data_IF_811875144079
#
_entry.id   IF_811875144079
#
_cell.length_a   1.000
_cell.length_b   1.000
_cell.length_c   1.000
_cell.angle_alpha   90.00
_cell.angle_beta   90.00
_cell.angle_gamma   90.00
#
_symmetry.space_group_name_H-M   'P 1'
#
loop_
_entity.id
_entity.type
_entity.pdbx_description
1 polymer ?
#
# COMPACT_ATOMS: atom_id res chain seq x y z
N UNK A 1 30.18 -10.45 38.90
CA UNK A 1 29.44 -11.15 37.95
C UNK A 1 29.29 -9.71 36.78
N UNK A 2 30.00 -10.06 35.56
CA UNK A 2 29.36 -8.80 34.76
C UNK A 2 27.77 -8.39 34.19
N UNK A 3 26.83 -9.16 35.05
CA UNK A 3 25.50 -8.95 34.73
C UNK A 3 24.78 -8.71 35.55
N UNK A 4 23.26 -8.09 36.07
CA UNK A 4 22.80 -7.56 36.88
C UNK A 4 21.67 -9.39 37.00
N UNK A 5 21.08 -9.71 38.08
CA UNK A 5 20.82 -10.65 38.34
C UNK A 5 19.45 -10.88 37.42
N UNK A 6 18.63 -9.95 37.55
CA UNK A 6 17.62 -9.90 36.54
C UNK A 6 17.82 -9.97 34.97
N UNK A 7 19.36 -9.79 34.38
CA UNK A 7 19.24 -9.74 33.17
C UNK A 7 20.21 -11.25 32.97
N UNK A 8 20.61 -12.00 33.83
CA UNK A 8 21.13 -13.11 33.69
C UNK A 8 19.55 -13.99 33.41
N UNK A 9 18.53 -14.15 34.54
CA UNK A 9 17.76 -14.58 34.42
C UNK A 9 16.93 -14.33 33.17
N UNK A 10 16.58 -13.54 32.40
CA UNK A 10 16.14 -12.98 31.37
C UNK A 10 16.52 -13.46 30.33
N UNK A 11 18.15 -13.53 29.74
CA UNK A 11 19.08 -14.41 28.93
C UNK A 11 19.02 -15.98 29.14
N UNK A 12 18.89 -16.22 30.50
CA UNK A 12 18.65 -18.00 30.89
C UNK A 12 17.58 -18.49 29.96
N UNK A 13 16.66 -17.39 30.56
CA UNK A 13 15.33 -18.45 30.05
C UNK A 13 14.92 -17.89 28.52
N UNK A 14 15.42 -17.15 27.73
CA UNK A 14 15.83 -17.24 26.31
C UNK A 14 16.72 -18.20 25.98
N UNK A 15 17.88 -18.38 26.38
CA UNK A 15 18.58 -19.58 26.00
C UNK A 15 17.84 -21.19 25.96
N UNK A 16 17.00 -21.13 27.42
CA UNK A 16 16.16 -22.45 27.74
C UNK A 16 15.29 -22.42 26.13
N UNK A 17 14.13 -21.44 25.64
CA UNK A 17 13.46 -21.09 24.65
C UNK A 17 14.29 -21.63 23.45
N UNK A 18 15.28 -20.90 22.90
CA UNK A 18 15.96 -21.54 21.62
C UNK A 18 16.75 -23.07 21.80
N UNK A 19 17.07 -23.47 23.26
CA UNK A 19 17.47 -24.73 22.94
C UNK A 19 16.99 -25.69 22.78
N UNK A 20 15.28 -25.54 23.11
CA UNK A 20 14.04 -26.25 23.10
C UNK A 20 13.42 -25.97 21.92
N UNK A 21 13.84 -24.84 20.55
CA UNK A 21 13.19 -24.77 19.68
C UNK A 21 14.25 -26.12 18.56
N UNK A 22 15.70 -25.54 19.17
CA UNK A 22 16.65 -26.53 18.34
C UNK A 22 16.72 -27.84 18.30
N UNK A 23 16.29 -28.37 19.82
CA UNK A 23 15.96 -29.80 19.87
C UNK A 23 14.71 -30.04 18.94
N UNK A 24 13.65 -29.54 19.04
CA UNK A 24 12.51 -29.37 18.60
C UNK A 24 12.68 -29.72 16.97
N UNK A 25 12.84 -29.00 16.63
CA UNK A 25 13.01 -28.44 15.25
C UNK A 25 14.01 -30.04 14.45
N UNK A 26 14.66 -31.13 15.81
CA UNK A 26 15.02 -32.37 14.96
C UNK A 26 14.03 -33.52 15.05
N UNK A 27 12.76 -32.92 15.88
CA UNK A 27 11.56 -33.79 16.05
C UNK A 27 10.22 -34.04 15.50
N UNK A 28 10.24 -32.50 15.20
CA UNK A 28 8.46 -32.00 14.82
C UNK A 28 8.66 -31.49 13.69
N UNK A 29 7.47 -32.10 12.77
CA UNK A 29 7.29 -31.26 11.19
C UNK A 29 7.34 -30.12 11.51
N UNK A 30 7.61 -29.45 10.08
CA UNK A 30 7.39 -27.41 10.16
C UNK A 30 6.11 -27.11 10.98
N UNK A 31 5.16 -27.45 10.98
CA UNK A 31 3.88 -26.72 10.91
C UNK A 31 3.71 -27.26 12.56
N UNK A 32 3.98 -28.02 13.17
CA UNK A 32 3.87 -28.53 14.62
C UNK A 32 5.13 -27.54 15.41
N UNK A 33 6.46 -27.42 14.93
CA UNK A 33 7.39 -26.35 15.45
C UNK A 33 7.17 -25.40 14.97
N UNK A 34 6.27 -24.27 14.28
CA UNK A 34 5.66 -23.31 14.20
C UNK A 34 4.94 -22.88 15.03
N UNK A 35 3.51 -23.58 15.21
CA UNK A 35 2.70 -23.63 16.15
C UNK A 35 3.34 -23.55 17.84
N UNK A 36 4.33 -24.32 18.01
CA UNK A 36 5.02 -23.77 19.38
C UNK A 36 6.05 -23.60 19.38
N UNK A 37 6.68 -23.04 18.40
CA UNK A 37 7.38 -21.38 18.55
C UNK A 37 6.45 -20.31 18.79
N UNK A 38 5.29 -20.21 17.97
CA UNK A 38 4.23 -18.95 18.45
C UNK A 38 3.55 -19.17 19.86
N UNK A 39 3.47 -20.47 20.21
CA UNK A 39 2.95 -20.58 21.97
C UNK A 39 3.65 -20.29 23.03
N UNK A 40 4.82 -20.77 22.61
CA UNK A 40 6.11 -20.45 23.26
C UNK A 40 6.46 -19.50 23.73
N UNK A 41 6.54 -18.39 22.58
CA UNK A 41 6.63 -17.02 22.57
C UNK A 41 5.90 -15.88 22.91
N UNK A 42 4.73 -16.60 22.90
CA UNK A 42 3.32 -15.60 23.16
C UNK A 42 3.22 -14.64 22.31
N UNK A 43 3.49 -15.10 21.05
CA UNK A 43 3.34 -14.00 20.03
C UNK A 43 2.10 -13.70 19.05
N UNK A 44 1.38 -15.00 19.33
CA UNK A 44 -0.08 -14.72 18.95
C UNK A 44 -0.80 -12.95 19.71
N UNK A 45 -0.45 -13.38 21.45
CA UNK A 45 -1.12 -12.55 22.04
C UNK A 45 -0.23 -10.98 21.87
N UNK A 46 0.99 -11.22 21.57
CA UNK A 46 1.49 -9.80 21.29
C UNK A 46 1.30 -8.92 20.44
N UNK A 47 1.11 -9.91 19.13
CA UNK A 47 0.43 -9.28 17.90
C UNK A 47 -1.55 -8.94 17.87
N UNK A 48 -1.97 -9.85 18.70
CA UNK A 48 -3.39 -9.58 18.98
C UNK A 48 -3.42 -8.23 19.92
N UNK A 49 -2.54 -8.29 21.07
CA UNK A 49 -2.26 -6.87 21.67
C UNK A 49 -2.22 -5.31 20.92
N UNK A 50 -1.88 -5.36 19.47
CA UNK A 50 -1.24 -4.28 19.05
C UNK A 50 -1.88 -3.35 17.95
N UNK A 51 -1.55 -2.78 17.21
CA UNK A 51 -2.18 -2.18 16.40
C UNK A 51 -2.41 -3.06 14.93
N UNK A 52 -3.74 -2.91 14.49
CA UNK A 52 -3.98 -3.75 13.48
C UNK A 52 -3.74 -5.17 13.82
N UNK A 53 -3.71 -5.67 14.63
CA UNK A 53 -3.63 -6.78 15.41
C UNK A 53 -4.23 -8.00 14.93
N UNK A 54 -5.50 -8.21 14.35
CA UNK A 54 -6.42 -9.03 13.57
C UNK A 54 -5.52 -9.35 11.87
N UNK A 55 -5.18 -8.26 11.54
CA UNK A 55 -5.09 -8.34 10.31
C UNK A 55 -3.85 -8.98 10.26
N UNK A 56 -2.79 -8.09 11.08
CA UNK A 56 -1.23 -8.80 11.50
C UNK A 56 -1.30 -10.22 11.79
N UNK A 57 -2.05 -10.86 12.64
CA UNK A 57 -2.54 -12.54 12.89
C UNK A 57 -3.03 -12.81 11.52
N UNK A 58 -3.71 -12.74 10.91
CA UNK A 58 -4.29 -13.35 9.60
C UNK A 58 -2.55 -13.19 8.54
N UNK A 59 -1.63 -12.68 8.42
CA UNK A 59 -0.48 -12.65 8.08
C UNK A 59 0.17 -13.78 8.42
N UNK A 60 0.33 -13.77 9.68
CA UNK A 60 1.05 -15.10 10.47
C UNK A 60 0.14 -16.33 9.62
N UNK A 61 -0.93 -16.43 9.92
CA UNK A 61 -2.11 -17.25 9.14
C UNK A 61 -0.96 -17.90 8.59
N UNK A 62 -1.03 -17.30 7.43
CA UNK A 62 -0.79 -17.12 5.89
C UNK A 62 0.89 -17.49 5.59
N UNK A 63 1.51 -17.09 6.31
CA UNK A 63 2.94 -17.95 6.75
C UNK A 63 2.69 -19.87 7.20
N UNK A 64 1.50 -19.87 8.15
CA UNK A 64 1.44 -21.24 8.25
C UNK A 64 0.93 -21.49 7.55
N UNK A 65 -0.02 -21.37 6.63
CA UNK A 65 -0.59 -22.02 5.45
C UNK A 65 0.82 -22.56 4.25
N UNK A 66 1.77 -21.53 4.28
CA UNK A 66 3.18 -21.80 3.25
C UNK A 66 4.01 -22.81 3.69
N UNK A 67 3.83 -22.96 5.19
CA UNK A 67 4.87 -24.14 5.94
C UNK A 67 4.14 -25.54 5.89
N UNK A 68 2.70 -25.23 5.15
CA UNK A 68 2.00 -26.51 5.72
C UNK A 68 2.24 -27.58 4.29
N UNK A 69 2.69 -26.87 3.50
CA UNK A 69 3.21 -27.40 2.35
C UNK A 69 4.64 -28.37 2.43
N UNK A 70 5.33 -28.09 3.05
CA UNK A 70 6.56 -28.46 3.70
C UNK A 70 6.05 -29.82 4.21
N UNK A 71 5.18 -29.43 4.90
CA UNK A 71 4.57 -30.89 6.27
C UNK A 71 5.39 -32.19 6.42
N UNK A 72 5.10 -32.38 4.58
CA UNK A 72 5.44 -33.86 4.21
C UNK A 72 6.74 -34.28 4.47
N UNK A 73 7.59 -33.56 4.14
CA UNK A 73 9.03 -33.29 4.63
C UNK A 73 9.59 -34.40 5.86
N UNK A 74 11.00 -34.51 6.32
CA UNK A 74 11.22 -34.83 7.42
C UNK A 74 11.87 -33.73 8.10
N UNK A 75 11.89 -33.88 9.31
CA UNK A 75 12.67 -33.08 10.03
C UNK A 75 14.01 -33.29 10.08
N UNK A 76 15.13 -32.64 9.86
CA UNK A 76 14.99 -30.97 10.06
C UNK A 76 14.76 -30.31 8.37
N UNK A 77 15.10 -31.54 7.01
CA UNK A 77 15.08 -30.80 5.66
C UNK A 77 13.60 -29.88 5.41
N UNK A 78 12.68 -30.46 6.23
CA UNK A 78 11.13 -29.14 5.81
C UNK A 78 11.74 -27.70 6.26
N UNK A 79 11.95 -28.04 7.41
CA UNK A 79 12.26 -26.36 8.19
C UNK A 79 13.78 -25.50 6.49
N UNK A 80 14.64 -26.20 6.51
CA UNK A 80 15.66 -26.22 5.40
C UNK A 80 14.92 -25.56 4.09
N UNK A 81 14.10 -26.80 3.32
CA UNK A 81 13.64 -26.04 2.12
C UNK A 81 12.47 -25.01 2.01
N UNK A 82 11.93 -24.79 3.55
CA UNK A 82 10.89 -23.88 3.80
C UNK A 82 11.78 -22.28 3.92
N UNK A 83 12.76 -22.48 4.30
CA UNK A 83 13.75 -20.91 4.49
C UNK A 83 14.42 -20.86 3.34
N UNK A 84 15.05 -21.71 2.59
CA UNK A 84 15.07 -21.91 0.86
C UNK A 84 14.13 -21.09 0.03
N UNK A 85 13.06 -21.85 0.31
CA UNK A 85 11.96 -21.33 -0.43
C UNK A 85 11.39 -20.31 0.23
N UNK A 86 11.75 -19.56 1.26
CA UNK A 86 11.00 -18.13 1.90
C UNK A 86 12.24 -17.09 1.06
N UNK A 87 13.21 -17.73 0.62
CA UNK A 87 14.74 -16.92 0.29
C UNK A 87 14.35 -16.62 -1.10
N UNK A 88 13.99 -17.89 -2.12
CA UNK A 88 14.04 -17.39 -3.27
C UNK A 88 12.43 -17.25 -4.36
N UNK A 89 11.62 -17.05 -2.95
CA UNK A 89 10.59 -16.72 -3.81
C UNK A 89 10.32 -15.01 -3.65
N UNK A 90 10.60 -14.84 -5.14
CA UNK A 90 10.64 -12.93 -5.71
C UNK A 90 8.67 -13.05 -5.57
N UNK A 91 8.64 -12.15 -5.41
CA UNK A 91 7.05 -11.37 -5.72
C UNK A 91 6.75 -11.76 -7.26
N UNK A 92 7.63 -11.96 -7.82
CA UNK A 92 6.95 -12.49 -9.37
C UNK A 92 6.81 -13.39 -9.72
N UNK A 93 6.84 -14.45 -9.00
CA UNK A 93 6.56 -16.04 -9.23
C UNK A 93 5.61 -16.51 -8.68
N UNK A 94 4.79 -16.00 -8.01
CA UNK A 94 3.26 -16.39 -7.68
C UNK A 94 2.20 -15.91 -8.94
N UNK A 95 2.68 -15.23 -10.00
CA UNK A 95 1.74 -14.61 -10.26
C UNK A 95 0.96 -16.12 -11.06
N UNK A 96 -0.03 -16.39 -11.07
CA UNK A 96 -0.75 -17.83 -11.46
C UNK A 96 -1.74 -16.72 -12.63
N UNK A 97 -0.81 -16.97 -14.25
CA UNK A 97 -2.00 -16.95 -15.04
C UNK A 97 -3.04 -17.52 -15.25
N UNK A 98 -3.53 -18.58 -14.76
CA UNK A 98 -5.15 -18.98 -14.65
C UNK A 98 -6.09 -18.67 -13.79
N UNK A 99 -5.91 -17.53 -12.64
CA UNK A 99 -6.18 -16.79 -11.79
C UNK A 99 -7.30 -15.78 -12.99
N UNK A 100 -8.42 -15.65 -12.88
CA UNK A 100 -9.07 -14.54 -13.91
C UNK A 100 -8.98 -13.10 -12.17
N UNK A 101 -7.97 -12.49 -12.38
CA UNK A 101 -7.97 -11.43 -11.50
C UNK A 101 -6.77 -10.24 -12.01
N UNK A 102 -7.22 -8.91 -11.38
CA UNK A 102 -6.13 -8.39 -11.30
C UNK A 102 -4.82 -8.17 -11.00
N UNK A 103 -3.85 -7.97 -11.63
CA UNK A 103 -2.70 -8.29 -11.46
C UNK A 103 -2.03 -6.83 -11.20
N UNK A 104 -1.69 -6.61 -9.58
CA UNK A 104 -1.29 -5.62 -8.88
C UNK A 104 0.41 -5.98 -8.50
N UNK A 105 1.38 -4.99 -9.52
CA UNK A 105 2.77 -5.37 -9.27
C UNK A 105 3.29 -4.20 -9.24
N UNK A 106 4.43 -3.52 -8.82
CA UNK A 106 5.13 -2.92 -8.82
C UNK A 106 6.11 -2.30 -10.25
N UNK A 107 6.09 -1.37 -10.81
CA UNK A 107 7.22 -1.00 -11.85
C UNK A 107 8.33 -2.12 -12.25
N UNK A 108 9.10 -2.53 -10.67
CA UNK A 108 10.28 -3.09 -11.06
C UNK A 108 10.19 -4.76 -11.41
N UNK A 109 8.77 -5.33 -10.56
CA UNK A 109 8.11 -6.47 -10.89
C UNK A 109 8.08 -6.92 -11.83
N UNK A 110 7.41 -5.98 -12.89
CA UNK A 110 6.94 -6.24 -14.22
C UNK A 110 7.24 -6.18 -15.27
N UNK A 111 9.17 -6.09 -14.86
CA UNK A 111 10.32 -6.51 -16.04
C UNK A 111 9.81 -7.75 -16.41
N UNK A 112 9.75 -7.57 -17.85
CA UNK A 112 10.03 -9.44 -18.26
C UNK A 112 8.12 -9.61 -18.49
N UNK A 113 7.76 -9.05 -17.95
CA UNK A 113 5.85 -9.55 -18.32
C UNK A 113 5.07 -8.45 -18.87
N UNK A 114 4.42 -9.10 -19.43
CA UNK A 114 3.31 -8.30 -20.60
C UNK A 114 2.54 -8.63 -20.45
N UNK A 115 0.77 -7.04 -20.40
CA UNK A 115 -0.06 -7.19 -20.39
C UNK A 115 -1.03 -6.95 -21.21
N UNK A 116 -2.43 -7.12 -21.95
CA UNK A 116 -3.36 -6.79 -22.58
C UNK A 116 -3.17 -5.12 -22.02
N UNK A 117 -3.90 -4.41 -20.84
CA UNK A 117 -4.16 -3.81 -20.72
C UNK A 117 -3.25 -3.32 -19.45
N UNK A 118 -2.58 -2.34 -19.51
CA UNK A 118 -1.56 -2.22 -17.86
C UNK A 118 -2.43 -0.64 -17.31
N UNK A 119 -2.59 -0.13 -16.25
CA UNK A 119 -3.29 0.71 -15.20
C UNK A 119 -1.30 1.61 -14.46
N UNK A 120 -0.67 2.33 -14.81
CA UNK A 120 0.39 2.91 -13.96
C UNK A 120 -0.46 4.11 -13.41
N UNK A 121 -0.23 3.36 -11.78
CA UNK A 121 -1.21 4.40 -11.27
C UNK A 121 -0.09 5.37 -10.34
N UNK A 122 -0.32 6.03 -10.07
CA UNK A 122 0.57 7.39 -8.86
C UNK A 122 1.82 7.95 -10.00
N UNK A 123 1.22 8.74 -11.57
CA UNK A 123 2.02 9.05 -12.35
C UNK A 123 2.22 10.70 -11.78
N UNK A 124 2.91 10.88 -10.57
CA UNK A 124 2.79 12.21 -9.81
C UNK A 124 4.09 13.02 -9.35
N UNK A 125 4.85 13.63 -9.60
CA UNK A 125 5.62 14.63 -8.80
C UNK A 125 6.28 14.17 -7.71
N UNK A 126 7.29 13.23 -7.63
CA UNK A 126 7.60 12.68 -6.24
C UNK A 126 6.95 11.18 -5.68
N UNK A 127 6.32 10.77 -6.58
CA UNK A 127 6.15 9.32 -6.50
C UNK A 127 6.60 8.09 -7.82
N UNK A 128 6.55 8.84 -9.34
CA UNK A 128 6.92 8.87 -10.17
C UNK A 128 7.41 9.89 -11.21
N UNK A 129 8.77 10.50 -10.90
CA UNK A 129 10.04 10.09 -10.19
C UNK A 129 9.66 10.65 -8.76
N UNK A 130 10.29 9.38 -8.05
CA UNK A 130 10.75 9.43 -6.96
C UNK A 130 11.36 10.10 -6.08
N UNK A 131 10.68 11.23 -5.18
CA UNK A 131 11.64 12.00 -4.83
C UNK A 131 13.09 12.22 -4.74
N UNK A 132 13.51 11.50 -4.44
CA UNK A 132 15.19 11.00 -4.09
C UNK A 132 16.28 11.09 -5.38
N UNK A 133 15.50 10.77 -6.44
CA UNK A 133 15.85 10.80 -7.70
C UNK A 133 16.41 12.41 -8.33
N UNK A 134 15.45 13.72 -7.08
CA UNK A 134 15.97 14.49 -8.11
C UNK A 134 16.58 15.82 -7.64
N UNK A 135 17.54 14.98 -6.70
CA UNK A 135 19.14 15.45 -6.40
C UNK A 135 20.05 15.32 -7.64
N UNK A 136 19.54 14.11 -8.25
CA UNK A 136 20.61 13.76 -9.46
C UNK A 136 20.46 13.08 -10.52
N UNK A 137 20.72 13.64 -11.72
CA UNK A 137 20.43 13.43 -12.78
C UNK A 137 20.46 11.99 -13.20
N UNK A 138 21.60 11.35 -13.02
CA UNK A 138 21.40 10.07 -13.82
C UNK A 138 20.50 8.74 -12.96
N UNK A 139 19.94 9.04 -11.61
CA UNK A 139 19.18 8.36 -10.91
C UNK A 139 17.35 9.11 -11.66
N UNK A 140 17.33 9.86 -12.02
CA UNK A 140 16.26 10.75 -12.66
C UNK A 140 15.97 9.83 -14.14
N UNK A 141 16.96 10.13 -14.90
CA UNK A 141 17.15 9.02 -16.02
C UNK A 141 16.84 7.36 -15.73
N UNK A 142 17.34 7.33 -14.82
CA UNK A 142 16.73 5.82 -14.23
C UNK A 142 15.28 5.50 -13.72
N UNK A 143 14.79 6.25 -13.52
CA UNK A 143 12.93 6.65 -12.73
C UNK A 143 12.52 6.49 -14.63
N UNK A 144 13.13 7.61 -15.40
CA UNK A 144 12.58 7.98 -16.37
C UNK A 144 12.61 6.25 -17.48
N UNK A 145 13.65 5.93 -17.52
CA UNK A 145 14.01 4.31 -17.77
C UNK A 145 12.41 3.36 -16.93
N UNK A 146 12.59 3.01 -15.87
CA UNK A 146 11.62 2.49 -15.23
C UNK A 146 10.29 2.93 -15.48
N UNK A 147 9.91 4.19 -15.85
CA UNK A 147 8.62 4.22 -16.46
C UNK A 147 8.19 4.36 -17.71
N UNK A 148 9.68 4.14 -19.04
CA UNK A 148 9.80 3.87 -20.09
C UNK A 148 8.96 2.19 -19.73
N UNK A 149 10.00 1.40 -19.29
CA UNK A 149 9.58 -0.02 -18.81
C UNK A 149 8.21 -0.57 -18.69
N UNK A 150 7.97 0.37 -17.52
CA UNK A 150 6.13 -0.04 -17.42
C UNK A 150 5.24 0.28 -18.44
N UNK A 151 5.34 1.70 -19.49
CA UNK A 151 4.99 1.36 -20.72
C UNK A 151 4.65 0.74 -21.40
N UNK A 152 5.56 0.32 -21.89
CA UNK A 152 5.73 -0.93 -22.70
C UNK A 152 5.38 -2.52 -22.32
N UNK A 153 4.76 -2.35 -21.13
CA UNK A 153 4.34 -3.73 -20.34
C UNK A 153 2.82 -3.74 -21.22
N UNK A 154 2.48 -2.75 -21.94
CA UNK A 154 1.22 -2.97 -22.27
C UNK A 154 1.15 -3.19 -24.10
N UNK A 155 0.37 -4.27 -23.81
CA UNK A 155 0.20 -4.61 -25.68
C UNK A 155 -0.60 -3.96 -26.71
N UNK A 156 -2.20 -3.39 -25.62
CA UNK A 156 -2.65 -3.13 -26.29
C UNK A 156 -2.90 -1.59 -25.65
N UNK A 157 -3.21 -1.10 -24.42
CA UNK A 157 -3.53 -0.17 -23.84
C UNK A 157 -3.00 0.06 -22.30
N UNK A 158 -2.66 1.66 -22.82
CA UNK A 158 -1.66 1.87 -21.44
C UNK A 158 -3.03 3.29 -20.95
N UNK A 159 -2.67 3.34 -19.31
CA UNK A 159 -3.81 3.91 -18.87
C UNK A 159 -2.79 4.83 -17.69
N UNK A 160 -2.18 6.39 -17.69
CA UNK A 160 -1.32 7.13 -17.15
C UNK A 160 -2.68 7.77 -15.72
N UNK A 161 -2.26 7.44 -14.79
CA UNK A 161 -3.24 8.25 -13.64
C UNK A 161 -2.40 8.73 -12.69
N UNK A 162 -2.81 9.84 -12.47
CA UNK A 162 -2.31 10.66 -11.03
C UNK A 162 -3.61 11.23 -10.52
N UNK A 163 -3.41 11.18 -9.09
CA UNK A 163 -4.42 11.96 -8.12
C UNK A 163 -4.20 13.53 -7.95
N UNK A 164 -5.30 14.46 -7.80
CA UNK A 164 -4.51 15.71 -8.00
C UNK A 164 -4.65 15.66 -5.95
N UNK A 165 -5.25 15.23 -5.41
CA UNK A 165 -4.49 15.17 -3.71
C UNK A 165 -4.57 13.51 -3.47
N UNK A 166 -3.74 13.32 -2.48
CA UNK A 166 -3.05 12.09 -1.71
C UNK A 166 -2.58 11.94 -0.49
N UNK A 167 -3.74 11.03 0.09
CA UNK A 167 -3.26 10.82 1.78
C UNK A 167 -2.00 10.20 2.01
N UNK A 168 -0.94 10.25 2.31
CA UNK A 168 0.39 9.08 2.63
C UNK A 168 1.22 9.53 3.72
N UNK A 169 1.13 8.49 4.67
CA UNK A 169 1.40 8.65 5.82
C UNK A 169 0.77 9.52 6.71
N UNK A 170 -0.53 9.87 6.70
CA UNK A 170 -1.08 10.50 7.55
C UNK A 170 -1.29 12.15 7.53
N UNK A 171 -1.00 12.73 6.16
CA UNK A 171 -0.62 13.67 5.95
C UNK A 171 -1.15 13.74 4.47
N UNK A 172 -2.25 14.47 3.81
CA UNK A 172 -2.46 15.29 2.54
C UNK A 172 -1.94 16.26 1.93
N UNK A 173 -1.42 15.54 0.57
CA UNK A 173 -0.75 16.77 0.17
C UNK A 173 -1.58 16.79 -1.39
N UNK A 174 -1.32 17.99 -2.05
CA UNK A 174 -1.93 18.34 -3.55
C UNK A 174 -0.48 17.36 -4.12
N UNK A 175 -1.14 16.53 -5.23
CA UNK A 175 -0.02 15.87 -5.61
C UNK A 175 0.16 17.02 -7.34
N UNK A 176 1.62 16.97 -7.65
CA UNK A 176 1.19 17.45 -9.15
C UNK A 176 1.67 16.55 -10.18
N UNK A 177 0.90 16.17 -11.62
CA UNK A 177 1.52 15.62 -12.38
C UNK A 177 2.92 15.37 -12.67
N UNK A 178 3.08 14.16 -12.78
CA UNK A 178 4.69 13.74 -13.05
C UNK A 178 5.10 14.46 -14.26
N UNK A 179 6.46 15.42 -14.19
CA UNK A 179 6.73 15.29 -15.26
C UNK A 179 7.29 14.60 -16.62
N UNK A 180 7.14 13.33 -16.51
CA UNK A 180 7.50 12.45 -17.84
C UNK A 180 5.99 12.61 -18.13
N UNK A 181 4.87 12.90 -17.81
CA UNK A 181 3.82 13.34 -18.79
C UNK A 181 3.96 14.18 -20.01
N UNK A 182 4.98 15.49 -19.38
CA UNK A 182 4.82 16.33 -20.61
C UNK A 182 5.84 16.03 -22.11
N UNK A 183 6.58 14.50 -21.49
CA UNK A 183 7.31 14.46 -22.62
C UNK A 183 6.86 13.50 -23.71
N UNK A 184 5.33 13.17 -22.93
CA UNK A 184 4.69 12.13 -24.07
C UNK A 184 4.18 13.41 -24.77
N UNK A 185 4.14 12.87 -26.05
CA UNK A 185 3.49 13.68 -27.40
C UNK A 185 2.27 14.03 -27.18
N UNK A 186 1.31 14.84 -27.46
CA UNK A 186 0.25 14.65 -27.16
C UNK A 186 -0.64 14.43 -27.73
N UNK A 187 -0.41 14.22 -28.99
CA UNK A 187 -1.67 13.52 -29.97
C UNK A 187 -1.21 12.10 -29.83
N UNK A 188 -0.43 11.50 -29.07
CA UNK A 188 -0.73 10.04 -28.66
C UNK A 188 -1.43 10.25 -27.24
N UNK A 189 -2.20 10.68 -26.59
CA UNK A 189 -2.85 11.11 -25.44
C UNK A 189 -4.37 11.39 -25.69
N UNK A 190 -4.72 10.41 -25.67
CA UNK A 190 -6.57 10.75 -25.49
C UNK A 190 -7.03 10.77 -23.97
N UNK A 191 -6.93 12.58 -23.75
CA UNK A 191 -7.44 12.67 -22.68
C UNK A 191 -8.99 12.43 -22.75
N UNK A 192 -9.04 11.66 -22.34
CA UNK A 192 -10.69 11.07 -21.67
C UNK A 192 -11.10 12.54 -20.67
N UNK A 193 -11.99 13.34 -20.52
CA UNK A 193 -12.65 13.47 -19.26
C UNK A 193 -13.11 12.47 -18.95
N UNK A 194 -12.72 12.58 -17.54
CA UNK A 194 -13.17 11.56 -16.58
C UNK A 194 -14.64 11.62 -16.37
N UNK A 195 -15.61 10.82 -16.84
CA UNK A 195 -16.90 11.19 -16.81
C UNK A 195 -17.78 12.45 -17.37
N UNK A 196 -18.02 12.60 -18.44
CA UNK A 196 -19.35 12.90 -18.76
C UNK A 196 -20.34 12.08 -19.25
N UNK A 197 -20.43 10.90 -18.66
CA UNK A 197 -21.55 9.51 -18.09
C UNK A 197 -22.53 10.35 -17.57
N UNK A 198 -23.72 10.13 -18.09
CA UNK A 198 -25.52 10.19 -17.89
C UNK A 198 -25.29 9.75 -16.09
N UNK A 199 -25.97 10.46 -15.31
CA UNK A 199 -26.17 9.80 -14.25
C UNK A 199 -27.45 8.78 -13.72
N UNK A 200 -26.68 7.48 -14.47
CA UNK A 200 -27.22 6.12 -14.38
C UNK A 200 -28.05 6.19 -12.23
N UNK A 201 -29.14 6.34 -12.55
CA UNK A 201 -29.84 6.26 -10.96
C UNK A 201 -29.42 4.76 -10.43
N UNK A 202 -28.48 4.53 -9.37
CA UNK A 202 -28.15 3.55 -9.06
C UNK A 202 -28.36 3.57 -7.80
N UNK A 203 -29.68 3.28 -7.09
CA UNK A 203 -30.18 3.36 -6.31
C UNK A 203 -29.50 3.23 -4.57
N UNK A 204 -29.82 4.34 -3.76
CA UNK A 204 -28.88 4.63 -2.23
C UNK A 204 -29.77 3.52 -1.91
N UNK A 205 -29.45 2.67 -1.40
CA UNK A 205 -30.27 1.41 -0.04
C UNK A 205 -28.69 0.80 0.47
N UNK A 206 -28.40 1.60 1.59
CA UNK A 206 -27.70 0.56 2.40
C UNK A 206 -27.24 1.65 3.16
N UNK A 207 -27.30 3.33 3.21
CA UNK A 207 -27.10 3.53 4.24
C UNK A 207 -28.39 4.62 5.03
N UNK A 208 -29.65 4.32 5.56
CA UNK A 208 -30.67 5.06 5.99
C UNK A 208 -29.96 4.66 8.06
N UNK A 209 -29.10 5.36 8.25
CA UNK A 209 -29.46 6.09 9.94
C UNK A 209 -28.90 7.53 10.27
N UNK A 210 -29.33 8.16 10.69
CA UNK A 210 -29.35 9.73 11.34
C UNK A 210 -29.42 10.76 10.47
N UNK A 211 -30.53 11.00 9.97
CA UNK A 211 -30.85 12.65 9.44
C UNK A 211 -31.31 13.33 10.64
N UNK A 212 -30.05 14.72 10.71
CA UNK A 212 -30.65 15.97 11.75
C UNK A 212 -30.68 16.91 10.96
N UNK A 213 -32.15 17.26 11.11
CA UNK A 213 -32.59 18.55 10.31
C UNK A 213 -31.20 19.64 9.98
N UNK A 214 -31.90 20.73 8.96
CA UNK A 214 -31.40 21.12 7.98
C UNK A 214 -31.71 22.86 8.36
N UNK A 215 -30.86 22.97 8.58
CA UNK A 215 -30.69 24.94 9.11
C UNK A 215 -30.48 25.57 7.97
N UNK A 216 -31.36 26.31 6.86
CA UNK A 216 -30.65 26.80 6.19
C UNK A 216 -30.11 28.07 6.15
N UNK A 217 -28.65 28.44 5.90
CA UNK A 217 -28.56 29.78 5.76
C UNK A 217 -28.19 30.32 4.27
N UNK A 218 -28.62 31.28 4.21
CA UNK A 218 -28.68 32.45 2.91
C UNK A 218 -26.97 32.45 2.29
N UNK A 219 -27.48 32.11 1.09
CA UNK A 219 -26.07 32.69 0.44
C UNK A 219 -25.58 33.99 0.45
N UNK A 220 -24.69 34.80 1.29
CA UNK A 220 -24.07 35.88 1.65
C UNK A 220 -23.03 35.72 0.07
N UNK A 221 -22.76 36.47 -0.61
CA UNK A 221 -21.64 37.13 -1.06
C UNK A 221 -20.73 37.33 -0.69
N UNK A 222 -19.60 36.13 -0.29
CA UNK A 222 -18.22 36.48 0.70
C UNK A 222 -17.33 37.68 -0.37
N UNK A 223 -16.75 38.79 0.18
CA UNK A 223 -16.14 39.63 -0.76
C UNK A 223 -14.87 39.80 -0.17
N UNK A 224 -13.42 39.79 -1.04
CA UNK A 224 -11.97 39.80 -0.66
C UNK A 224 -11.87 41.45 0.94
N UNK A 225 -11.47 40.44 2.01
CA UNK A 225 -11.12 40.95 3.08
C UNK A 225 -12.36 40.53 4.01
N UNK A 226 -13.39 39.95 4.02
CA UNK A 226 -13.97 39.53 4.73
C UNK A 226 -13.44 38.35 5.83
N UNK A 227 -13.99 38.50 7.08
CA UNK A 227 -13.61 37.59 7.88
C UNK A 227 -14.78 36.53 8.21
N UNK A 228 -13.96 34.95 7.86
CA UNK A 228 -14.88 34.14 7.57
C UNK A 228 -14.22 32.83 8.81
N UNK A 229 -15.37 31.74 9.39
CA UNK A 229 -15.27 30.64 10.00
C UNK A 229 -15.58 29.70 9.44
N UNK A 230 -14.61 28.56 9.12
CA UNK A 230 -14.95 27.56 8.88
C UNK A 230 -14.55 26.01 9.80
N UNK A 231 -15.67 25.70 9.92
CA UNK A 231 -16.06 24.41 10.92
C UNK A 231 -14.81 23.64 11.07
N UNK A 232 -13.82 22.98 9.84
CA UNK A 232 -12.49 22.64 10.12
C UNK A 232 -11.83 23.18 10.44
N UNK A 233 -11.14 24.45 9.71
CA UNK A 233 -9.98 25.19 9.92
C UNK A 233 -9.81 26.48 10.95
N UNK A 234 -10.99 27.00 11.29
CA UNK A 234 -11.30 28.20 12.43
C UNK A 234 -11.09 29.48 11.47
N UNK A 235 -10.70 30.55 12.42
CA UNK A 235 -10.61 31.83 11.75
C UNK A 235 -9.66 32.27 10.26
N UNK A 236 -10.39 32.78 8.99
CA UNK A 236 -9.53 33.17 8.33
C UNK A 236 -10.16 34.27 7.86
N UNK A 237 -9.22 34.97 6.72
CA UNK A 237 -9.80 35.88 5.91
C UNK A 237 -9.75 35.67 4.38
N UNK A 238 -10.72 36.35 3.47
CA UNK A 238 -10.66 36.08 2.14
C UNK A 238 -9.80 36.65 1.19
N UNK A 239 -8.23 35.81 1.08
CA UNK A 239 -7.65 36.95 0.15
C UNK A 239 -7.94 36.98 -0.78
N UNK A 240 -8.34 36.15 -2.17
CA UNK A 240 -8.65 36.23 -3.55
C UNK A 240 -9.93 35.42 -3.85
N UNK A 241 -10.70 35.84 -4.47
CA UNK A 241 -11.96 35.06 -5.25
C UNK A 241 -11.59 34.45 -6.66
N UNK A 242 -12.35 33.16 -7.09
CA UNK A 242 -12.47 32.49 -8.37
C UNK A 242 -13.70 32.04 -8.55
N UNK A 243 -14.43 32.73 -9.54
CA UNK A 243 -16.07 32.22 -9.97
C UNK A 243 -15.80 31.15 -10.94
N UNK A 244 -16.54 29.67 -10.06
CA UNK A 244 -16.51 28.71 -10.50
C UNK A 244 -18.02 28.18 -10.77
N UNK A 245 -18.88 28.14 -11.97
CA UNK A 245 -19.84 27.73 -12.54
C UNK A 245 -20.94 28.46 -11.82
N UNK A 246 -21.08 28.17 -10.49
CA UNK A 246 -22.50 28.16 -9.59
C UNK A 246 -21.84 28.17 -8.19
N UNK A 247 -20.42 28.60 -8.33
CA UNK A 247 -19.78 28.66 -6.48
C UNK A 247 -19.25 29.59 -6.95
N UNK A 248 -18.15 30.23 -5.83
CA UNK A 248 -17.10 30.82 -5.43
C UNK A 248 -16.63 30.42 -4.44
N UNK A 249 -15.18 30.63 -5.04
CA UNK A 249 -13.77 30.05 -4.21
C UNK A 249 -13.07 31.31 -4.13
N UNK A 250 -12.88 30.90 -2.59
CA UNK A 250 -12.07 32.25 -1.69
C UNK A 250 -11.26 31.59 -0.86
#
# INVERSE_FOLDING_TARGET
>A
PPFSPRLVKALAGFLDLMQEFIARSQELNLVDLFDLIIKRTGYEEYILGGKDGEERWDNVLELRTVAAEYRHLKPPEGLTAFLEGVTLVSDVDGLDETVDAATLVTLHQAKGLEFPVVFIVGVEDGILPHFKSFADPEQMEEERRLCYVGITRAKQRVYLVYAFRRSLMGSSMVSRPSPFLDDIPHHLIASRELWQGEESQVMPSLYSRNKAPASGVASSELKTGDHVHHAQFGDGVVVSRRPVKDDIEV
#
